data_IF_772191219896
#
_entry.id   IF_772191219896
#
_cell.length_a   1.000
_cell.length_b   1.000
_cell.length_c   1.000
_cell.angle_alpha   90.00
_cell.angle_beta   90.00
_cell.angle_gamma   90.00
#
_symmetry.space_group_name_H-M   'P 1'
#
loop_
_entity.id
_entity.type
_entity.pdbx_description
1 polymer ?
#
# COMPACT_ATOMS: atom_id res chain seq x y z
N UNK A 1 7.12 45.35 11.34
CA UNK A 1 7.97 44.29 9.81
C UNK A 1 7.41 43.94 9.35
N UNK A 2 5.75 43.71 8.67
CA UNK A 2 5.67 42.15 8.07
C UNK A 2 6.71 41.17 7.47
N UNK A 3 7.31 40.14 7.84
CA UNK A 3 8.74 39.64 6.91
C UNK A 3 6.94 38.73 6.22
N UNK A 4 8.01 38.96 4.82
CA UNK A 4 8.04 38.12 4.19
C UNK A 4 7.48 36.83 3.95
N UNK A 5 6.88 36.18 3.62
CA UNK A 5 6.77 34.29 3.28
C UNK A 5 8.02 33.66 3.34
N UNK A 6 8.92 34.84 2.30
CA UNK A 6 10.03 34.40 2.03
C UNK A 6 11.40 34.65 3.32
N UNK A 7 10.92 35.59 3.69
CA UNK A 7 12.44 35.99 4.76
C UNK A 7 11.57 35.15 6.27
N UNK A 8 10.71 34.49 6.17
CA UNK A 8 10.24 33.58 7.93
C UNK A 8 10.78 31.75 7.20
N UNK A 9 10.46 31.58 5.70
CA UNK A 9 11.40 30.67 5.52
C UNK A 9 12.82 30.34 5.41
N UNK A 10 13.29 31.64 5.20
CA UNK A 10 15.20 31.88 5.17
C UNK A 10 15.28 31.40 6.69
N UNK A 11 15.01 32.40 7.94
CA UNK A 11 14.52 32.16 9.28
C UNK A 11 14.91 30.72 9.44
N UNK A 12 13.56 30.09 9.14
CA UNK A 12 13.50 28.49 9.48
C UNK A 12 14.67 27.78 9.17
N UNK A 13 15.27 27.53 7.55
CA UNK A 13 15.88 26.96 6.89
C UNK A 13 17.41 27.54 7.87
N UNK A 14 18.10 28.54 8.26
CA UNK A 14 19.21 29.07 8.89
C UNK A 14 19.28 28.12 10.41
N UNK A 15 18.02 27.74 11.02
CA UNK A 15 17.82 27.65 12.53
C UNK A 15 17.52 26.22 12.04
N UNK A 16 16.90 25.44 10.71
CA UNK A 16 16.93 23.80 10.92
C UNK A 16 18.39 23.37 10.51
N UNK A 17 19.33 24.16 9.62
CA UNK A 17 20.84 23.60 9.06
C UNK A 17 21.83 23.48 10.58
N UNK A 18 21.52 24.45 11.64
CA UNK A 18 22.23 25.20 12.58
C UNK A 18 21.81 23.72 13.25
N UNK A 19 20.75 23.35 13.52
CA UNK A 19 20.43 22.13 14.42
C UNK A 19 21.14 20.65 13.87
N UNK A 20 20.82 20.69 12.56
CA UNK A 20 21.72 19.86 11.91
C UNK A 20 22.87 19.43 12.25
N UNK A 21 23.77 20.30 11.40
CA UNK A 21 24.81 20.51 11.96
C UNK A 21 25.53 20.35 13.22
N UNK A 22 24.98 20.80 14.48
CA UNK A 22 25.15 20.37 15.42
C UNK A 22 24.49 18.42 16.02
N UNK A 23 23.72 17.66 15.64
CA UNK A 23 23.53 16.47 15.33
C UNK A 23 24.49 15.72 14.49
N UNK A 24 25.16 16.37 13.35
CA UNK A 24 25.58 15.45 12.48
C UNK A 24 27.25 15.48 12.96
N UNK A 25 27.74 16.78 14.44
CA UNK A 25 28.89 16.70 14.80
C UNK A 25 28.95 15.54 16.07
N UNK A 26 27.34 15.59 16.46
CA UNK A 26 27.19 14.77 17.73
C UNK A 26 27.67 13.30 17.37
N UNK A 27 27.19 12.97 16.00
CA UNK A 27 27.04 11.44 15.43
C UNK A 27 28.27 11.31 15.04
N UNK A 28 29.14 12.01 14.53
CA UNK A 28 30.46 11.84 14.34
C UNK A 28 31.32 11.27 15.47
N UNK A 29 31.17 11.39 16.19
CA UNK A 29 31.88 10.70 17.40
C UNK A 29 31.84 8.84 17.73
N UNK A 30 30.92 8.91 16.48
CA UNK A 30 30.09 7.22 16.92
C UNK A 30 29.72 6.56 18.17
N UNK A 31 29.21 6.87 18.71
CA UNK A 31 28.47 6.73 20.10
C UNK A 31 26.87 6.05 19.28
N UNK A 32 26.17 6.12 18.42
CA UNK A 32 24.82 6.11 17.92
C UNK A 32 25.35 4.91 16.72
N UNK A 33 24.16 3.99 16.48
CA UNK A 33 24.18 3.17 15.06
C UNK A 33 24.90 3.52 13.66
N UNK A 34 24.73 4.89 13.42
CA UNK A 34 24.84 5.32 11.92
C UNK A 34 25.68 7.31 12.69
N UNK A 35 27.10 6.90 11.76
CA UNK A 35 27.29 8.43 11.77
C UNK A 35 27.27 9.46 11.74
N UNK A 36 25.96 9.45 10.96
CA UNK A 36 25.50 10.74 10.33
C UNK A 36 24.04 10.62 10.98
N UNK A 37 22.99 12.11 10.65
CA UNK A 37 21.87 11.87 11.11
C UNK A 37 21.11 11.28 10.20
N UNK A 38 20.36 10.07 10.38
CA UNK A 38 19.32 9.00 9.60
C UNK A 38 18.71 9.73 8.92
N UNK A 39 18.06 10.67 9.71
CA UNK A 39 16.91 11.72 9.01
C UNK A 39 17.30 12.00 7.04
N UNK A 40 16.23 11.67 6.28
CA UNK A 40 16.57 12.53 4.69
C UNK A 40 15.78 13.49 4.64
N UNK A 41 16.89 14.41 4.46
CA UNK A 41 16.13 15.95 4.33
C UNK A 41 15.60 15.77 2.98
N UNK A 42 14.41 16.65 2.94
CA UNK A 42 13.74 16.93 1.25
C UNK A 42 12.54 18.15 1.90
N UNK A 43 12.60 18.64 0.35
CA UNK A 43 11.85 19.35 0.57
C UNK A 43 10.65 19.72 -0.19
N UNK A 44 10.14 18.90 -0.89
CA UNK A 44 9.10 18.09 -1.72
C UNK A 44 8.82 16.89 -1.12
N UNK A 45 7.23 16.91 -1.50
CA UNK A 45 6.53 15.30 -1.66
C UNK A 45 7.49 14.20 -3.03
N UNK A 46 7.68 15.10 -3.94
CA UNK A 46 8.68 14.43 -4.90
C UNK A 46 9.82 14.02 -4.59
N UNK A 47 10.80 14.79 -3.84
CA UNK A 47 11.87 14.81 -3.28
C UNK A 47 12.27 13.68 -2.26
N UNK A 48 10.86 13.52 -1.57
CA UNK A 48 11.53 12.73 -0.38
C UNK A 48 11.06 11.13 -1.13
N UNK A 49 9.89 10.91 -2.36
CA UNK A 49 9.74 9.80 -2.50
C UNK A 49 10.62 9.68 -3.27
N UNK A 50 11.73 10.65 -4.31
CA UNK A 50 12.84 10.00 -4.79
C UNK A 50 14.29 9.12 -4.11
N UNK A 51 13.99 10.36 -2.90
CA UNK A 51 15.38 10.17 -1.94
C UNK A 51 14.63 8.42 -1.02
N UNK A 52 13.53 8.30 -0.88
CA UNK A 52 13.19 6.91 0.18
C UNK A 52 13.09 5.47 -0.88
N UNK A 53 12.64 5.89 -1.86
CA UNK A 53 12.70 4.60 -2.68
C UNK A 53 13.86 4.16 -4.14
N UNK A 54 14.51 5.42 -4.22
CA UNK A 54 15.90 5.67 -4.87
C UNK A 54 15.72 5.52 -6.45
N UNK A 55 14.46 6.47 -6.82
CA UNK A 55 13.93 6.64 -8.04
C UNK A 55 14.47 7.59 -8.52
N UNK A 56 16.07 8.17 -9.27
CA UNK A 56 16.54 8.60 -9.50
C UNK A 56 15.77 9.38 -10.76
N UNK A 57 15.42 10.67 -10.60
CA UNK A 57 14.51 11.35 -12.17
C UNK A 57 13.11 11.65 -11.46
N UNK A 58 12.71 11.22 -10.40
CA UNK A 58 11.47 11.03 -10.38
C UNK A 58 10.94 12.25 -9.63
N UNK A 59 11.57 13.16 -9.12
CA UNK A 59 10.93 14.54 -8.97
C UNK A 59 10.84 15.60 -10.23
N UNK A 60 11.60 15.41 -11.11
CA UNK A 60 11.04 15.66 -12.15
C UNK A 60 10.40 15.50 -13.07
N UNK A 61 9.95 13.78 -13.34
CA UNK A 61 8.36 13.04 -13.93
C UNK A 61 7.65 13.90 -13.14
N UNK A 62 7.71 13.72 -12.15
CA UNK A 62 6.48 13.76 -11.53
C UNK A 62 5.97 15.49 -11.48
N UNK A 63 6.92 16.37 -11.21
CA UNK A 63 6.32 17.53 -11.37
C UNK A 63 5.88 18.00 -13.10
N UNK A 64 6.49 16.96 -14.33
CA UNK A 64 5.82 17.05 -15.07
C UNK A 64 4.37 16.75 -15.33
N UNK A 65 3.75 15.31 -14.94
CA UNK A 65 3.08 14.88 -14.49
C UNK A 65 2.11 15.78 -14.20
N UNK A 66 2.43 16.50 -12.88
CA UNK A 66 1.13 17.43 -12.49
C UNK A 66 1.01 18.63 -12.79
N UNK A 67 1.29 19.11 -13.86
CA UNK A 67 1.29 20.13 -15.20
C UNK A 67 0.09 19.34 -15.81
N UNK A 68 0.09 18.39 -16.41
CA UNK A 68 -0.34 17.55 -17.99
C UNK A 68 -1.21 16.73 -17.85
N UNK A 69 -1.72 15.82 -16.03
CA UNK A 69 -2.27 15.12 -15.88
C UNK A 69 -3.69 15.78 -14.76
N UNK A 70 -4.47 15.05 -14.54
CA UNK A 70 -5.14 14.62 -13.37
C UNK A 70 -4.79 14.44 -12.13
N UNK A 71 -4.94 14.89 -10.86
CA UNK A 71 -4.27 14.25 -9.71
C UNK A 71 -4.58 12.36 -9.54
N UNK A 72 -5.73 12.35 -10.32
CA UNK A 72 -6.15 10.62 -9.79
C UNK A 72 -5.46 9.91 -11.05
N UNK A 73 -5.33 10.33 -11.89
CA UNK A 73 -4.07 9.14 -13.36
C UNK A 73 -2.47 9.38 -13.07
N UNK A 74 -2.16 10.46 -11.96
CA UNK A 74 -0.79 10.96 -11.85
C UNK A 74 -0.20 9.18 -10.91
N UNK A 75 -0.57 8.22 -10.16
CA UNK A 75 -0.53 7.48 -9.61
C UNK A 75 -0.17 6.00 -10.67
N UNK A 76 -1.01 6.27 -11.77
CA UNK A 76 -1.17 5.08 -12.43
C UNK A 76 0.36 4.96 -13.39
N UNK A 77 0.17 6.75 -13.97
CA UNK A 77 1.44 7.11 -14.83
C UNK A 77 2.31 7.04 -14.07
N UNK A 78 2.57 7.08 -13.25
CA UNK A 78 3.82 6.52 -12.15
C UNK A 78 4.22 4.98 -12.32
N UNK A 79 3.47 4.67 -11.82
CA UNK A 79 3.56 3.01 -11.73
C UNK A 79 4.01 1.90 -13.25
N UNK A 80 3.21 3.05 -14.73
CA UNK A 80 3.67 2.61 -15.35
C UNK A 80 5.11 2.97 -16.02
N UNK A 81 5.42 4.36 -15.49
CA UNK A 81 6.56 4.51 -15.87
C UNK A 81 7.77 3.89 -15.35
N UNK A 82 7.45 3.12 -14.25
CA UNK A 82 8.64 2.29 -12.99
C UNK A 82 8.70 0.80 -13.91
N UNK A 83 7.45 0.21 -14.23
CA UNK A 83 7.38 -0.82 -14.50
C UNK A 83 7.96 -0.86 -16.00
N UNK A 84 7.38 0.11 -16.70
CA UNK A 84 8.51 0.00 -18.28
C UNK A 84 10.07 0.68 -18.18
N UNK A 85 10.22 0.94 -17.21
CA UNK A 85 11.79 0.78 -16.27
C UNK A 85 12.63 2.58 -17.18
N UNK A 86 11.58 3.39 -16.77
CA UNK A 86 12.15 5.06 -16.56
C UNK A 86 13.08 5.49 -15.77
N UNK A 87 13.00 4.60 -14.87
CA UNK A 87 13.48 5.40 -13.36
C UNK A 87 15.19 4.01 -13.39
N UNK A 88 15.41 3.20 -14.50
CA UNK A 88 16.05 1.94 -14.92
C UNK A 88 16.20 0.58 -14.30
N UNK A 89 16.66 -0.41 -15.01
CA UNK A 89 16.18 -1.94 -14.97
C UNK A 89 15.88 -2.10 -13.54
N UNK A 90 14.54 -3.00 -13.12
CA UNK A 90 14.43 -3.58 -11.88
C UNK A 90 14.29 -5.27 -12.22
N UNK A 91 13.82 -6.26 -11.39
CA UNK A 91 13.65 -7.36 -11.36
C UNK A 91 12.22 -6.98 -11.41
N UNK A 92 11.42 -7.52 -12.15
CA UNK A 92 9.57 -7.41 -12.15
C UNK A 92 9.34 -7.63 -10.71
N UNK A 93 9.61 -8.10 -9.85
CA UNK A 93 8.81 -8.57 -8.48
C UNK A 93 9.35 -6.73 -7.76
N UNK A 94 10.68 -6.42 -8.22
CA UNK A 94 10.70 -5.19 -7.32
C UNK A 94 10.53 -4.05 -8.16
N UNK A 95 10.38 -3.84 -9.73
CA UNK A 95 9.59 -3.18 -10.34
C UNK A 95 8.30 -3.04 -9.91
N UNK A 96 7.54 -3.75 -9.33
CA UNK A 96 5.99 -3.97 -9.02
C UNK A 96 6.10 -3.15 -7.46
N UNK A 97 7.02 -3.58 -6.69
CA UNK A 97 7.04 -3.34 -5.27
C UNK A 97 7.25 -1.76 -5.30
N UNK A 98 8.53 -1.30 -5.69
CA UNK A 98 9.09 0.31 -6.30
C UNK A 98 7.47 0.61 -7.03
N UNK A 99 6.89 0.67 -8.21
CA UNK A 99 5.63 1.10 -8.81
C UNK A 99 4.85 1.29 -7.74
N UNK A 100 3.64 0.74 -7.04
CA UNK A 100 2.74 0.05 -5.74
C UNK A 100 3.18 1.69 -4.49
N UNK A 101 4.31 1.00 -4.29
CA UNK A 101 4.88 2.01 -3.47
C UNK A 101 4.63 3.81 -3.79
N UNK A 102 6.22 4.14 -4.92
CA UNK A 102 5.90 4.81 -5.46
C UNK A 102 4.44 5.91 -5.65
N UNK A 103 3.46 4.80 -6.48
CA UNK A 103 1.95 5.25 -7.00
C UNK A 103 1.18 5.82 -5.43
N UNK A 104 1.33 5.04 -4.68
CA UNK A 104 0.31 5.26 -3.62
C UNK A 104 1.13 6.92 -2.82
N UNK A 105 1.94 6.86 -2.70
CA UNK A 105 2.99 8.00 -1.72
C UNK A 105 2.43 8.97 -2.47
N UNK A 106 2.66 9.36 -3.78
CA UNK A 106 2.03 10.43 -4.40
C UNK A 106 0.81 10.60 -4.36
N UNK A 107 0.06 10.11 -4.04
CA UNK A 107 -1.50 10.61 -3.48
C UNK A 107 -1.40 11.33 -2.41
N UNK A 108 -0.58 11.17 -1.45
CA UNK A 108 -0.79 12.02 -0.14
C UNK A 108 0.76 12.52 0.25
N UNK A 109 0.98 13.65 0.79
CA UNK A 109 1.78 14.33 1.42
C UNK A 109 2.74 13.63 2.45
N UNK A 110 4.28 13.34 2.06
CA UNK A 110 4.92 12.76 3.28
C UNK A 110 4.45 13.03 4.21
N UNK A 111 4.30 11.82 5.47
CA UNK A 111 4.33 11.87 6.71
C UNK A 111 2.81 12.05 7.01
N UNK A 112 1.84 11.85 6.03
CA UNK A 112 0.55 11.91 6.21
C UNK A 112 -0.17 10.61 6.29
N UNK A 113 0.47 9.76 6.05
CA UNK A 113 0.53 8.08 6.35
C UNK A 113 1.66 6.85 6.16
N UNK A 114 1.84 6.09 6.79
CA UNK A 114 3.20 5.41 6.87
C UNK A 114 2.41 4.35 5.94
N UNK A 115 1.48 4.09 5.35
CA UNK A 115 1.06 2.82 4.35
C UNK A 115 1.85 2.60 2.90
N UNK A 116 2.56 3.92 2.28
CA UNK A 116 2.84 3.51 0.90
C UNK A 116 4.73 2.71 1.49
N UNK A 117 5.16 3.20 2.46
CA UNK A 117 6.37 2.39 2.53
C UNK A 117 6.51 1.57 3.73
N UNK A 118 5.84 1.70 4.95
CA UNK A 118 5.95 0.70 5.81
C UNK A 118 4.25 -0.58 5.33
N UNK A 119 3.57 0.13 4.81
CA UNK A 119 2.03 -0.84 5.04
C UNK A 119 1.89 -1.84 3.97
N UNK A 120 3.33 -1.42 3.00
CA UNK A 120 3.53 -2.54 2.04
C UNK A 120 4.49 -3.11 2.43
N UNK A 121 4.74 -4.45 2.83
CA UNK A 121 6.15 -4.88 2.91
C UNK A 121 6.81 -5.48 1.73
N UNK A 122 5.87 -6.19 1.06
CA UNK A 122 6.90 -6.73 -0.29
C UNK A 122 6.18 -6.83 -1.66
N UNK A 123 6.28 -6.95 -2.80
CA UNK A 123 5.10 -7.53 -3.91
C UNK A 123 6.36 -8.72 -4.23
N UNK A 124 5.21 -9.55 -4.74
CA UNK A 124 5.65 -10.77 -5.13
C UNK A 124 5.29 -11.48 -6.36
N UNK A 125 5.40 -11.88 -7.60
CA UNK A 125 4.82 -12.98 -8.48
C UNK A 125 4.84 -14.10 -8.38
N UNK A 126 4.05 -14.92 -7.82
CA UNK A 126 3.70 -16.12 -7.41
C UNK A 126 2.44 -17.05 -8.62
N UNK A 127 2.29 -18.14 -8.45
CA UNK A 127 1.83 -19.39 -9.33
C UNK A 127 0.42 -19.70 -8.89
N UNK A 128 -0.66 -19.67 -9.77
CA UNK A 128 -1.78 -20.22 -9.67
C UNK A 128 -2.20 -21.81 -10.09
N UNK A 129 -2.43 -22.74 -9.53
CA UNK A 129 -2.64 -23.89 -10.17
C UNK A 129 -2.77 -24.44 -11.23
N UNK A 130 -3.04 -23.77 -12.39
CA UNK A 130 -2.74 -23.70 -13.76
C UNK A 130 -1.23 -23.43 -14.07
N UNK A 131 -0.70 -22.82 -13.31
CA UNK A 131 0.53 -22.44 -13.41
C UNK A 131 0.92 -21.27 -14.37
N UNK A 132 -0.78 -20.11 -14.05
CA UNK A 132 -0.25 -18.81 -14.88
C UNK A 132 0.21 -17.87 -13.49
N UNK A 133 1.07 -16.64 -13.62
CA UNK A 133 1.59 -16.04 -12.85
C UNK A 133 0.33 -14.98 -12.30
N UNK A 134 0.42 -14.70 -11.48
CA UNK A 134 0.01 -13.53 -10.60
C UNK A 134 0.37 -12.80 -9.57
N UNK A 135 0.15 -11.54 -9.88
CA UNK A 135 0.74 -10.26 -8.47
C UNK A 135 -0.04 -10.83 -6.95
N UNK A 136 1.01 -10.93 -5.83
CA UNK A 136 0.31 -10.99 -4.71
C UNK A 136 1.41 -10.09 -3.82
N UNK A 137 0.46 -8.96 -2.48
CA UNK A 137 0.84 -7.98 -2.01
C UNK A 137 0.73 -8.48 -0.64
N UNK A 138 2.01 -7.94 0.24
CA UNK A 138 2.24 -8.11 1.78
C UNK A 138 1.59 -7.28 2.18
N UNK A 139 0.99 -7.16 2.89
CA UNK A 139 0.41 -6.06 4.11
C UNK A 139 0.65 -6.19 4.88
N UNK A 140 1.06 -4.94 5.38
CA UNK A 140 1.85 -5.30 7.35
C UNK A 140 0.27 -4.53 8.11
N UNK A 141 0.75 -4.53 9.08
CA UNK A 141 -0.08 -3.66 10.15
C UNK A 141 -0.48 -2.01 10.00
N UNK A 142 0.83 -1.11 9.68
CA UNK A 142 0.88 0.22 9.17
C UNK A 142 0.11 1.00 8.35
N UNK A 143 -0.52 -0.47 7.66
CA UNK A 143 -1.46 0.21 6.30
C UNK A 143 -2.84 0.53 6.95
N UNK A 144 -3.21 0.11 8.58
CA UNK A 144 -4.56 0.64 9.24
C UNK A 144 -4.46 2.30 9.37
N UNK A 145 -3.17 3.32 8.89
CA UNK A 145 -3.14 4.04 8.80
C UNK A 145 -3.27 4.98 7.53
N UNK A 146 -3.47 4.00 6.86
CA UNK A 146 -4.47 4.11 5.55
C UNK A 146 -5.31 4.85 5.44
N UNK A 147 -5.79 6.31 4.77
CA UNK A 147 -7.39 6.48 4.59
C UNK A 147 -8.22 5.50 3.42
N UNK A 148 -9.44 5.41 3.66
CA UNK A 148 -10.29 4.88 2.74
C UNK A 148 -9.80 4.67 0.96
N UNK A 149 -9.63 5.71 0.65
CA UNK A 149 -8.74 6.50 -0.84
C UNK A 149 -7.71 5.37 -0.87
N UNK A 150 -6.54 5.94 -0.09
CA UNK A 150 -5.49 5.22 0.01
C UNK A 150 -5.67 3.27 -0.12
N UNK A 151 -6.44 2.90 0.93
CA UNK A 151 -6.86 1.64 0.79
C UNK A 151 -7.15 1.31 -0.94
N UNK A 152 -8.35 1.65 -1.23
CA UNK A 152 -8.92 1.31 -2.26
C UNK A 152 -8.06 1.40 -3.64
N UNK A 153 -6.73 2.97 -3.11
CA UNK A 153 -6.06 2.54 -4.52
C UNK A 153 -4.80 1.59 -4.18
N UNK A 154 -4.81 1.51 -3.13
CA UNK A 154 -3.54 0.29 -3.34
C UNK A 154 -3.92 -1.10 -4.00
N UNK A 155 -5.20 -0.90 -4.05
CA UNK A 155 -5.71 -2.73 -4.29
C UNK A 155 -5.40 -2.30 -5.94
N UNK A 156 -6.31 -1.21 -6.48
CA UNK A 156 -6.80 -0.57 -8.00
C UNK A 156 -5.30 -0.39 -8.73
N UNK A 157 -4.48 -0.27 -8.24
CA UNK A 157 -3.44 0.19 -8.61
C UNK A 157 -2.36 -1.01 -8.64
N UNK A 158 -2.32 -2.19 -7.78
CA UNK A 158 -1.77 -3.68 -7.38
C UNK A 158 -2.52 -4.39 -8.70
N UNK A 159 -3.72 -4.16 -9.09
CA UNK A 159 -4.73 -4.66 -10.09
C UNK A 159 -4.19 -4.33 -11.47
N UNK A 160 -3.72 -2.69 -11.55
CA UNK A 160 -2.99 -2.04 -12.43
C UNK A 160 -2.01 -2.49 -13.30
N UNK A 161 -1.04 -2.71 -11.91
CA UNK A 161 0.19 -2.79 -11.78
C UNK A 161 0.45 -4.41 -12.98
N UNK A 162 -0.08 -5.48 -12.26
CA UNK A 162 -0.60 -6.35 -12.24
C UNK A 162 -1.01 -6.99 -14.17
N UNK A 163 -1.48 -5.89 -14.74
CA UNK A 163 -2.02 -5.88 -16.04
C UNK A 163 -0.94 -5.37 -17.07
N UNK A 164 -0.25 -4.64 -16.51
CA UNK A 164 0.77 -3.73 -17.09
C UNK A 164 2.16 -5.00 -17.68
N UNK A 165 2.07 -5.98 -16.07
CA UNK A 165 3.11 -6.98 -16.35
C UNK A 165 2.51 -8.14 -16.72
N UNK A 166 1.71 -7.76 -17.60
CA UNK A 166 0.62 -9.27 -18.23
C UNK A 166 0.60 -10.58 -17.24
N UNK A 167 0.21 -10.14 -16.58
CA UNK A 167 0.02 -11.20 -15.40
C UNK A 167 -1.55 -11.09 -15.07
N UNK A 168 -1.81 -12.95 -15.10
CA UNK A 168 -2.71 -13.11 -14.83
C UNK A 168 -3.64 -13.00 -13.48
N UNK A 169 -5.03 -12.52 -13.59
CA UNK A 169 -5.52 -12.70 -12.08
C UNK A 169 -5.47 -14.41 -10.88
N UNK A 170 -5.52 -13.51 -9.66
CA UNK A 170 -5.31 -14.22 -8.40
C UNK A 170 -6.57 -15.18 -8.79
N UNK A 171 -6.23 -16.92 -8.78
CA UNK A 171 -7.45 -17.59 -8.89
C UNK A 171 -7.33 -18.39 -7.32
N UNK A 172 -8.07 -18.20 -6.06
CA UNK A 172 -8.20 -18.59 -4.95
C UNK A 172 -8.61 -20.19 -5.09
N UNK A 173 -8.00 -20.88 -4.34
CA UNK A 173 -8.57 -22.26 -3.92
C UNK A 173 -9.74 -22.13 -2.64
N UNK A 174 -10.70 -22.95 -2.73
CA UNK A 174 -12.01 -23.21 -1.99
C UNK A 174 -11.20 -22.94 -0.55
N UNK A 175 -9.96 -23.65 -0.29
CA UNK A 175 -8.99 -23.79 1.09
C UNK A 175 -8.83 -22.53 1.34
N UNK A 176 -8.56 -21.63 0.69
CA UNK A 176 -7.61 -19.85 0.78
C UNK A 176 -8.79 -19.44 0.80
N UNK A 177 -10.04 -19.72 0.41
CA UNK A 177 -11.09 -18.76 0.64
C UNK A 177 -11.51 -18.70 1.94
N UNK A 178 -11.66 -20.17 2.65
CA UNK A 178 -12.08 -20.84 3.74
C UNK A 178 -10.72 -20.26 5.05
N UNK A 179 -9.66 -20.37 4.40
CA UNK A 179 -8.78 -19.41 5.45
C UNK A 179 -8.69 -18.02 5.64
N UNK A 180 -9.36 -17.31 4.33
CA UNK A 180 -9.49 -15.71 5.56
C UNK A 180 -10.82 -15.99 5.74
N UNK A 181 -11.21 -16.33 5.60
CA UNK A 181 -13.02 -16.32 6.68
C UNK A 181 -12.29 -16.63 7.99
N UNK A 182 -11.54 -17.99 8.32
CA UNK A 182 -11.14 -18.20 9.47
C UNK A 182 -10.35 -17.43 10.19
N UNK A 183 -9.27 -16.65 9.44
CA UNK A 183 -8.10 -15.79 10.14
C UNK A 183 -9.25 -14.60 10.49
N UNK A 184 -10.40 -14.18 9.56
CA UNK A 184 -11.05 -12.66 10.07
C UNK A 184 -11.94 -12.85 11.03
N UNK A 185 -12.64 -14.60 11.51
CA UNK A 185 -13.10 -14.84 12.55
C UNK A 185 -12.54 -14.75 13.85
N UNK A 186 -11.36 -15.55 13.57
CA UNK A 186 -10.22 -15.55 14.69
C UNK A 186 -9.31 -13.92 14.90
N UNK A 187 -9.68 -13.07 13.83
CA UNK A 187 -8.89 -11.96 14.39
C UNK A 187 -10.31 -10.82 15.15
N UNK A 188 -11.10 -11.14 14.89
CA UNK A 188 -12.86 -10.65 15.26
C UNK A 188 -12.42 -10.55 16.89
N UNK A 189 -12.34 -12.05 17.18
CA UNK A 189 -12.55 -12.61 18.56
C UNK A 189 -11.02 -12.13 19.34
N UNK A 190 -10.18 -11.44 19.08
CA UNK A 190 -8.92 -11.29 19.52
C UNK A 190 -8.88 -10.02 20.36
N UNK A 191 -7.71 -9.21 20.66
CA UNK A 191 -7.89 -8.02 21.03
C UNK A 191 -8.29 -6.68 19.95
N UNK A 192 -8.09 -6.91 18.98
CA UNK A 192 -8.09 -6.33 17.61
C UNK A 192 -9.56 -6.20 17.69
N UNK A 193 -9.86 -5.03 17.00
CA UNK A 193 -11.46 -4.99 16.29
C UNK A 193 -11.12 -4.67 14.66
N UNK A 194 -12.45 -5.06 14.20
CA UNK A 194 -12.62 -4.54 12.63
C UNK A 194 -13.24 -3.37 12.91
N UNK A 195 -13.28 -1.95 12.02
CA UNK A 195 -14.31 -1.08 11.70
C UNK A 195 -15.21 -1.16 11.53
N UNK A 196 -15.85 -2.85 10.42
CA UNK A 196 -16.61 -3.10 9.96
C UNK A 196 -16.98 -4.25 10.32
N UNK A 197 -18.28 -4.80 10.58
CA UNK A 197 -19.04 -6.46 10.88
C UNK A 197 -19.07 -6.66 9.37
N UNK A 198 -18.42 -8.03 8.72
CA UNK A 198 -18.68 -8.44 8.02
C UNK A 198 -19.10 -10.11 7.51
N UNK A 199 -20.47 -9.92 6.76
CA UNK A 199 -20.73 -11.83 6.51
C UNK A 199 -19.69 -12.07 5.80
N UNK A 200 -20.06 -14.03 5.92
CA UNK A 200 -19.39 -14.68 5.38
C UNK A 200 -18.93 -14.61 4.07
N UNK A 201 -20.51 -14.75 3.80
CA UNK A 201 -20.60 -14.37 2.04
C UNK A 201 -20.20 -13.35 1.06
N UNK A 202 -19.81 -12.24 2.01
CA UNK A 202 -19.32 -11.11 1.75
C UNK A 202 -18.21 -11.14 1.68
N UNK A 203 -17.23 -12.15 2.40
CA UNK A 203 -15.66 -11.94 2.45
C UNK A 203 -15.65 -12.80 0.98
N UNK A 204 -16.30 -14.17 0.94
CA UNK A 204 -16.03 -15.32 -0.07
C UNK A 204 -16.02 -14.12 -1.44
N UNK A 205 -17.13 -13.77 -1.56
CA UNK A 205 -17.24 -12.86 -2.76
C UNK A 205 -16.21 -12.26 -3.25
N UNK A 206 -15.27 -11.55 -2.02
CA UNK A 206 -14.16 -10.52 -2.22
C UNK A 206 -13.09 -11.47 -2.54
N UNK A 207 -12.91 -12.42 -2.19
CA UNK A 207 -11.36 -13.08 -2.30
C UNK A 207 -11.53 -13.94 -3.17
N UNK A 208 -12.76 -14.59 -3.77
CA UNK A 208 -13.07 -15.10 -5.14
C UNK A 208 -13.00 -13.68 -5.96
N UNK A 209 -13.70 -13.15 -6.07
CA UNK A 209 -13.30 -11.90 -7.34
C UNK A 209 -11.95 -11.14 -7.49
N UNK A 210 -11.26 -11.23 -6.49
CA UNK A 210 -10.30 -9.74 -6.41
C UNK A 210 -8.94 -10.83 -7.30
N UNK A 211 -8.45 -9.78 -7.82
CA UNK A 211 -7.63 -9.74 -9.24
C UNK A 211 -6.12 -10.06 -8.65
N UNK A 212 -5.69 -9.86 -7.31
CA UNK A 212 -4.88 -9.90 -6.67
C UNK A 212 -4.65 -10.66 -6.01
N UNK A 213 -3.68 -11.33 -4.85
CA UNK A 213 -3.58 -11.65 -4.05
C UNK A 213 -3.09 -10.61 -2.77
N UNK A 214 -4.09 -10.59 -1.69
CA UNK A 214 -3.92 -9.74 -0.55
C UNK A 214 -3.21 -10.32 0.62
N UNK A 215 -2.22 -10.60 0.62
CA UNK A 215 -1.67 -11.35 1.79
C UNK A 215 -0.57 -10.42 2.84
N UNK A 216 0.01 -10.72 3.11
CA UNK A 216 1.00 -10.63 4.75
C UNK A 216 1.85 -11.14 5.73
N UNK A 217 2.75 -10.70 5.88
CA UNK A 217 3.13 -11.36 6.97
C UNK A 217 2.46 -11.64 8.52
N UNK A 218 2.19 -12.31 9.45
CA UNK A 218 2.09 -12.81 10.60
C UNK A 218 2.22 -11.23 11.38
N UNK A 219 0.31 -10.91 11.98
CA UNK A 219 0.55 -9.67 12.93
C UNK A 219 0.12 -10.43 14.48
N UNK A 220 -0.42 -11.29 14.77
CA UNK A 220 -1.06 -11.85 15.68
C UNK A 220 -0.15 -13.29 16.59
N UNK A 221 0.24 -13.40 17.37
CA UNK A 221 0.32 -14.87 17.89
C UNK A 221 -0.61 -15.99 17.67
N UNK A 222 -1.47 -15.44 17.43
CA UNK A 222 -3.01 -16.83 17.19
C UNK A 222 -2.78 -17.53 16.14
N UNK A 223 -2.71 -18.55 15.91
CA UNK A 223 -2.76 -19.50 14.97
C UNK A 223 -4.68 -19.85 14.03
N UNK A 224 -4.19 -20.34 13.31
CA UNK A 224 -5.15 -20.79 12.22
C UNK A 224 -5.26 -22.61 12.97
N UNK A 225 -6.39 -22.92 13.07
CA UNK A 225 -6.99 -24.72 13.69
C UNK A 225 -6.76 -25.75 12.34
N UNK A 226 -8.14 -24.99 11.49
CA UNK A 226 -8.57 -25.49 10.22
C UNK A 226 -7.53 -26.04 9.07
N UNK A 227 -7.47 -24.65 8.51
CA UNK A 227 -6.96 -24.57 7.13
C UNK A 227 -5.15 -24.02 7.08
N UNK A 228 -4.80 -25.04 8.06
CA UNK A 228 -3.44 -25.22 7.97
C UNK A 228 -2.23 -25.52 6.78
N UNK A 229 -0.88 -25.20 6.52
CA UNK A 229 -0.17 -25.53 6.05
C UNK A 229 -0.24 -25.31 4.31
N UNK A 230 -1.07 -24.39 3.71
CA UNK A 230 -1.40 -24.08 2.64
C UNK A 230 -0.50 -23.66 1.57
N UNK A 231 -0.28 -24.28 0.21
CA UNK A 231 0.71 -24.03 -0.36
C UNK A 231 1.46 -22.87 -0.71
N UNK A 232 0.78 -21.50 -0.76
CA UNK A 232 0.73 -20.18 -1.12
C UNK A 232 0.59 -19.36 0.34
N UNK A 233 0.22 -20.00 1.28
CA UNK A 233 0.33 -18.88 2.64
C UNK A 233 1.74 -19.78 3.60
N UNK A 234 2.39 -18.75 3.87
CA UNK A 234 3.55 -19.25 4.25
C UNK A 234 3.69 -19.12 5.69
N UNK A 235 2.58 -18.63 6.55
CA UNK A 235 2.47 -18.76 7.64
C UNK A 235 0.90 -19.67 8.04
N UNK A 236 0.86 -20.20 9.34
CA UNK A 236 -0.08 -20.67 10.41
C UNK A 236 -0.88 -19.04 11.29
N UNK A 237 -0.57 -18.27 11.53
CA UNK A 237 -0.57 -17.33 11.82
C UNK A 237 -1.45 -16.43 11.32
N UNK A 238 -1.97 -15.05 11.93
CA UNK A 238 -3.15 -14.46 11.74
C UNK A 238 -2.72 -13.66 10.60
N UNK A 239 -2.94 -12.73 9.84
CA UNK A 239 -2.37 -11.65 8.87
C UNK A 239 -2.95 -10.49 8.56
N UNK A 240 -2.84 -9.94 10.10
CA UNK A 240 -3.87 -8.39 10.20
C UNK A 240 -3.96 -7.75 9.22
N UNK A 241 -2.60 -7.21 8.50
CA UNK A 241 -2.60 -6.17 8.08
C UNK A 241 -4.00 -6.40 6.45
N UNK A 242 -3.09 -7.65 5.85
CA UNK A 242 -4.11 -8.39 4.70
C UNK A 242 -5.69 -8.13 5.13
N UNK A 243 -6.02 -8.85 6.64
CA UNK A 243 -7.42 -9.06 6.59
C UNK A 243 -8.03 -7.81 6.75
N UNK A 244 -7.30 -6.79 7.47
CA UNK A 244 -7.65 -5.23 7.33
C UNK A 244 -8.11 -4.72 6.10
N UNK A 245 -7.13 -4.90 4.98
CA UNK A 245 -7.42 -4.38 3.57
C UNK A 245 -8.60 -5.20 3.14
N UNK A 246 -9.09 -6.35 3.20
CA UNK A 246 -10.23 -6.80 3.03
C UNK A 246 -11.44 -6.24 3.82
N UNK A 247 -11.32 -6.30 5.02
CA UNK A 247 -12.61 -6.20 5.97
C UNK A 247 -12.83 -4.43 6.28
N UNK A 248 -11.49 -3.44 6.20
CA UNK A 248 -12.48 -2.08 7.08
C UNK A 248 -11.79 -1.76 5.60
N UNK A 249 -11.24 -1.74 4.61
CA UNK A 249 -10.55 -1.45 3.12
C UNK A 249 -11.83 -1.49 2.07
N UNK A 250 -11.96 -2.53 1.83
CA UNK A 250 -12.62 -3.34 0.26
C UNK A 250 -14.13 -3.13 0.68
N UNK A 251 -14.42 -4.12 1.60
CA UNK A 251 -15.76 -4.17 2.09
C UNK A 251 -16.39 -3.15 3.19
N UNK A 252 -15.95 -2.80 3.56
CA UNK A 252 -16.18 -1.71 4.93
C UNK A 252 -16.41 -0.36 4.40
N UNK A 253 -16.15 0.03 3.02
CA UNK A 253 -15.71 0.90 2.43
C UNK A 253 -16.14 0.82 0.67
N UNK A 254 -16.58 -0.14 0.32
CA UNK A 254 -17.23 -0.50 -1.19
C UNK A 254 -17.50 0.72 -1.58
N UNK A 255 -18.57 1.38 -1.06
CA UNK A 255 -19.16 2.70 -1.88
C UNK A 255 -18.17 3.49 -2.57
N UNK A 256 -16.56 3.77 -1.85
CA UNK A 256 -15.55 4.40 -2.14
C UNK A 256 -15.10 3.88 -3.43
N UNK A 257 -14.71 2.73 -2.82
CA UNK A 257 -14.21 1.85 -3.88
C UNK A 257 -14.43 2.00 -5.37
N UNK A 258 -15.85 1.54 -5.53
CA UNK A 258 -16.96 1.80 -6.42
C UNK A 258 -16.71 2.99 -7.07
N UNK A 259 -17.23 3.74 -6.22
CA UNK A 259 -16.89 5.47 -6.93
C UNK A 259 -15.26 6.02 -7.67
N UNK A 260 -14.24 5.10 -7.17
CA UNK A 260 -13.17 4.79 -7.72
C UNK A 260 -12.65 4.19 -9.12
N UNK A 261 -13.52 3.22 -9.35
CA UNK A 261 -13.83 2.71 -10.29
C UNK A 261 -14.05 3.03 -11.63
N UNK A 262 -15.69 3.72 -11.34
CA UNK A 262 -16.13 4.33 -11.83
C UNK A 262 -15.23 5.59 -12.33
N UNK A 263 -14.76 6.57 -11.59
CA UNK A 263 -14.19 7.29 -12.01
C UNK A 263 -12.88 7.40 -13.08
N UNK A 264 -12.77 6.14 -13.03
CA UNK A 264 -11.36 5.74 -13.80
C UNK A 264 -11.67 4.75 -14.90
N UNK A 265 -12.68 4.35 -14.78
CA UNK A 265 -13.28 3.55 -16.10
C UNK A 265 -12.64 1.97 -15.85
N UNK A 266 -12.38 1.65 -15.27
CA UNK A 266 -11.54 0.65 -14.99
C UNK A 266 -12.52 -1.05 -14.78
N UNK A 267 -12.42 -1.54 -15.57
CA UNK A 267 -12.73 -2.56 -16.28
C UNK A 267 -12.24 -4.36 -15.41
N UNK A 268 -13.39 -5.20 -15.13
CA UNK A 268 -13.48 -6.28 -14.56
C UNK A 268 -13.85 -6.40 -12.90
N UNK A 269 -14.19 -5.27 -12.61
CA UNK A 269 -14.27 -5.24 -11.25
C UNK A 269 -15.83 -4.49 -11.21
N UNK A 270 -16.95 -5.30 -11.99
CA UNK A 270 -18.19 -4.92 -11.97
C UNK A 270 -19.08 -5.96 -10.83
N UNK A 271 -18.19 -6.77 -10.38
CA UNK A 271 -18.48 -7.72 -9.10
C UNK A 271 -19.12 -6.91 -7.67
N UNK A 272 -17.90 -5.81 -7.95
CA UNK A 272 -17.98 -4.79 -6.73
C UNK A 272 -19.41 -3.95 -6.20
N UNK A 273 -20.62 -4.44 -7.13
CA UNK A 273 -22.20 -3.97 -6.89
C UNK A 273 -22.51 -4.71 -6.02
N UNK A 274 -22.31 -6.17 -6.20
CA UNK A 274 -23.01 -6.91 -5.33
C UNK A 274 -22.49 -6.87 -3.87
N UNK A 275 -21.11 -6.29 -3.55
CA UNK A 275 -20.82 -6.53 -1.67
C UNK A 275 -21.83 -5.19 -1.25
N UNK A 276 -22.49 -6.07 -0.16
CA UNK A 276 -23.27 -5.03 1.31
C UNK A 276 -22.26 -4.42 1.92
N UNK A 277 -22.67 -3.68 2.74
CA UNK A 277 -21.94 -3.20 3.96
C UNK A 277 -22.96 -2.80 4.76
N UNK A 278 -23.09 -3.69 6.02
CA UNK A 278 -24.19 -3.60 6.81
C UNK A 278 -23.46 -2.27 7.77
N UNK A 279 -23.66 -1.43 8.11
CA UNK A 279 -23.03 -0.27 8.80
C UNK A 279 -23.26 -1.22 10.36
N UNK A 280 -22.34 -1.36 11.14
CA UNK A 280 -22.64 -1.87 12.44
C UNK A 280 -23.03 -0.12 12.97
N UNK A 281 -24.16 0.25 12.80
CA UNK A 281 -24.40 1.03 14.49
C UNK A 281 -24.15 0.82 15.57
N UNK A 282 -22.78 2.07 15.87
CA UNK A 282 -22.40 2.63 17.34
C UNK A 282 -23.24 2.16 17.95
N UNK A 283 -24.00 1.20 18.75
CA UNK A 283 -24.52 1.49 20.11
C UNK A 283 -23.32 2.00 21.45
#
# INVERSE_FOLDING_TARGET
MKTSIEGYNRVLQEKFWEAYNYAACAKENGYDPEKKPESIISFSQAETIEKILGLNGFKERFEELKKTLPPIEIPFKIAEDIILGRFGPFPEEKAAELALKAALASLTPPGTTAAPIEGIEKVLIKKNPDNSRYLAVYFSGPMRSAGGTEQALSIILADFIRRVLKLDRYKPSRDEVSRYIEELRLYERGKNRFQYKVAKDQIAEVIENLPIEVTGPPSEETEVVIYRDLPRVETNRLRGGALRIINDGIIGRVKKFESIINKLNISGWSWISNIEVESAKSE
#
